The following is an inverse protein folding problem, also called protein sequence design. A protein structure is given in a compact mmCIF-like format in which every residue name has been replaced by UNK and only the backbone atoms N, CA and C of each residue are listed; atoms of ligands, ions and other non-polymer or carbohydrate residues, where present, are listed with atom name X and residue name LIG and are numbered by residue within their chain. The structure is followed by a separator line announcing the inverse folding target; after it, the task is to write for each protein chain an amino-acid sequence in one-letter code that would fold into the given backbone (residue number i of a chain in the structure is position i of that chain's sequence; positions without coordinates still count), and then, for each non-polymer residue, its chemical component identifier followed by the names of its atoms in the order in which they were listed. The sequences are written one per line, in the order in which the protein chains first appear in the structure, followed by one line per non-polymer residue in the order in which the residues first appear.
data_IF_179360462679
#
_entry.id   IF_179360462679
#
_cell.length_a   1.000
_cell.length_b   1.000
_cell.length_c   1.000
_cell.angle_alpha   90.00
_cell.angle_beta   90.00
_cell.angle_gamma   90.00
#
_symmetry.space_group_name_H-M   'P 1'
#
loop_
_entity.id
_entity.type
_entity.pdbx_description
1 polymer ?
#
# COMPACT_ATOMS: atom_id res chain seq x y z
N UNK A 1 5.83 -12.02 16.32
CA UNK A 1 7.13 -10.23 16.10
C UNK A 1 6.85 -9.65 15.21
N UNK A 2 6.56 -8.30 15.39
CA UNK A 2 6.68 -7.64 13.76
C UNK A 2 8.78 -6.80 13.97
N UNK A 3 8.50 -6.93 12.01
CA UNK A 3 9.61 -7.19 11.91
C UNK A 3 9.61 -5.49 11.15
N UNK A 4 10.60 -4.44 11.39
CA UNK A 4 10.62 -3.22 10.80
C UNK A 4 11.49 -3.13 9.37
N UNK A 5 11.07 -2.51 8.20
CA UNK A 5 11.46 -2.41 7.06
C UNK A 5 13.19 -1.93 7.43
N UNK A 6 14.05 -2.67 6.86
CA UNK A 6 15.24 -2.49 6.61
C UNK A 6 15.98 -3.75 7.70
N UNK A 7 15.65 -3.71 8.42
CA UNK A 7 15.77 -4.84 9.46
C UNK A 7 16.27 -6.19 9.06
N UNK A 8 17.18 -6.57 9.02
CA UNK A 8 17.60 -8.14 8.55
C UNK A 8 17.45 -8.76 9.38
N UNK A 9 16.84 -10.07 9.84
CA UNK A 9 17.11 -10.80 10.79
C UNK A 9 17.62 -12.66 10.08
N UNK A 10 18.23 -13.40 11.36
CA UNK A 10 18.53 -14.69 10.69
C UNK A 10 17.62 -15.22 11.12
N UNK A 11 17.10 -16.66 10.31
CA UNK A 11 15.91 -17.78 9.99
C UNK A 11 17.20 -18.68 9.56
N UNK A 12 17.46 -19.38 10.38
CA UNK A 12 18.14 -20.76 9.69
C UNK A 12 19.68 -19.97 9.17
N UNK A 13 19.99 -20.78 8.13
CA UNK A 13 21.14 -20.39 7.43
C UNK A 13 20.73 -18.73 6.32
N UNK A 14 19.63 -18.58 6.57
CA UNK A 14 19.28 -17.02 5.40
C UNK A 14 19.19 -16.06 6.42
N UNK A 15 19.01 -14.99 5.59
CA UNK A 15 19.00 -13.50 6.05
C UNK A 15 17.51 -13.44 5.13
N UNK A 16 16.46 -12.52 6.17
CA UNK A 16 15.45 -12.20 5.82
C UNK A 16 15.19 -10.46 5.90
N UNK A 17 15.08 -9.60 5.20
CA UNK A 17 14.79 -8.28 4.87
C UNK A 17 13.77 -8.11 4.58
N UNK A 18 12.40 -7.08 5.48
CA UNK A 18 11.21 -6.79 4.87
C UNK A 18 11.62 -5.02 4.10
N UNK A 19 11.71 -4.94 2.72
CA UNK A 19 11.81 -3.37 2.45
C UNK A 19 10.43 -2.99 2.00
N UNK A 20 10.05 -1.92 2.09
CA UNK A 20 8.36 -1.10 1.82
C UNK A 20 8.22 -1.12 0.94
N UNK A 21 7.18 -1.81 0.59
CA UNK A 21 6.22 -1.27 -0.91
C UNK A 21 4.98 -0.54 -0.79
N UNK A 22 4.69 0.01 -1.80
CA UNK A 22 4.11 1.06 -2.22
C UNK A 22 2.43 0.17 -2.73
N UNK A 23 1.48 -0.11 -1.61
CA UNK A 23 0.36 -0.84 -1.92
C UNK A 23 -0.72 -0.46 -1.22
N UNK A 24 -0.85 -1.24 0.28
CA UNK A 24 -1.47 -1.11 1.32
C UNK A 24 -0.76 -0.35 2.37
N UNK A 25 -1.49 -0.18 3.81
CA UNK A 25 -0.22 -0.18 4.71
C UNK A 25 0.45 -0.83 5.21
N UNK A 26 1.81 -0.69 5.39
CA UNK A 26 2.61 -1.97 6.35
C UNK A 26 2.91 -3.00 4.96
N UNK A 27 2.54 -2.82 3.84
CA UNK A 27 2.79 -3.89 2.92
C UNK A 27 4.43 -3.48 2.30
N UNK A 28 5.15 -4.54 2.42
CA UNK A 28 6.67 -5.09 2.14
C UNK A 28 6.84 -6.01 1.22
N UNK A 29 7.84 -5.36 0.19
CA UNK A 29 8.54 -6.87 -0.14
C UNK A 29 9.48 -7.11 0.29
N UNK A 30 10.19 -8.83 0.42
CA UNK A 30 10.87 -9.53 0.65
C UNK A 30 12.00 -9.96 0.25
N UNK A 31 13.28 -9.55 0.70
CA UNK A 31 14.56 -10.06 0.54
C UNK A 31 14.70 -11.22 0.97
N UNK A 32 15.39 -12.39 0.83
CA UNK A 32 16.19 -13.71 1.20
C UNK A 32 17.48 -13.76 0.57
N UNK A 33 18.44 -13.93 1.66
CA UNK A 33 19.62 -14.04 1.03
C UNK A 33 20.04 -15.41 1.93
N UNK A 34 20.44 -16.61 0.87
CA UNK A 34 20.91 -18.04 1.68
C UNK A 34 22.46 -17.51 2.08
N UNK A 35 22.69 -18.75 2.25
CA UNK A 35 24.20 -18.97 3.57
C UNK A 35 25.25 -18.77 1.94
N UNK A 36 25.30 -19.16 0.80
CA UNK A 36 25.54 -18.93 -0.64
C UNK A 36 25.80 -16.90 -1.12
N UNK A 37 25.14 -16.31 -0.38
CA UNK A 37 24.92 -15.07 -0.88
C UNK A 37 24.18 -14.73 -2.10
N UNK A 38 23.66 -15.89 -2.55
CA UNK A 38 22.61 -15.72 -3.06
C UNK A 38 21.19 -14.87 -3.01
N UNK A 39 20.45 -14.30 -3.58
CA UNK A 39 19.36 -13.40 -3.11
C UNK A 39 18.15 -13.48 -4.00
N UNK A 40 17.02 -13.71 -2.90
CA UNK A 40 15.58 -13.82 -3.80
C UNK A 40 15.32 -12.50 -3.48
N UNK A 41 14.70 -12.01 -4.49
CA UNK A 41 13.81 -10.68 -4.09
C UNK A 41 11.86 -11.62 -4.19
N UNK A 42 10.63 -11.03 -3.60
CA UNK A 42 9.70 -11.09 -3.87
C UNK A 42 8.80 -9.75 -3.48
N UNK A 43 8.28 -9.34 -4.50
CA UNK A 43 7.73 -8.10 -4.17
C UNK A 43 6.67 -7.69 -3.56
N UNK A 44 5.56 -8.85 -3.46
CA UNK A 44 4.18 -9.07 -2.99
C UNK A 44 3.34 -7.97 -3.87
N UNK A 45 2.56 -7.77 -3.61
CA UNK A 45 1.60 -6.79 -4.09
C UNK A 45 2.09 -4.95 -3.92
N UNK A 46 2.01 -4.53 -5.35
CA UNK A 46 3.23 -3.41 -5.29
C UNK A 46 2.12 -2.50 -6.19
N UNK A 47 2.48 -1.19 -6.53
CA UNK A 47 2.00 0.03 -7.13
C UNK A 47 3.42 1.10 -7.58
N UNK A 48 3.25 2.03 -8.34
CA UNK A 48 4.39 3.32 -8.22
C UNK A 48 5.86 2.50 -8.07
N UNK A 49 6.14 1.98 -9.07
CA UNK A 49 7.91 1.21 -9.01
C UNK A 49 8.78 2.40 -9.34
N UNK A 50 10.11 2.16 -8.60
CA UNK A 50 11.05 3.37 -8.66
C UNK A 50 10.62 4.71 -8.12
N UNK A 51 9.45 4.73 -7.45
CA UNK A 51 8.98 6.20 -6.94
C UNK A 51 8.16 5.51 -5.13
N UNK A 52 7.39 4.76 -5.02
CA UNK A 52 6.94 4.61 -4.13
C UNK A 52 7.51 3.39 -3.75
N UNK A 53 7.80 2.31 -4.63
CA UNK A 53 8.03 0.82 -4.24
C UNK A 53 9.60 1.35 -4.69
N UNK A 54 10.52 0.74 -3.83
CA UNK A 54 12.10 0.50 -4.49
C UNK A 54 12.22 -0.42 -5.54
N UNK A 55 12.75 -0.86 -6.68
CA UNK A 55 13.67 -1.93 -7.07
C UNK A 55 14.67 -2.35 -6.68
N UNK A 56 14.23 -3.79 -6.19
CA UNK A 56 14.64 -4.59 -5.58
C UNK A 56 15.91 -5.22 -6.88
N UNK A 57 17.12 -5.12 -6.08
CA UNK A 57 18.39 -5.93 -7.09
C UNK A 57 18.76 -7.09 -5.94
N UNK A 58 18.20 -7.78 -6.80
CA UNK A 58 18.20 -9.58 -6.33
C UNK A 58 18.66 -10.53 -7.52
N UNK A 59 19.10 -11.63 -7.22
CA UNK A 59 19.86 -12.63 -8.28
C UNK A 59 18.24 -12.90 -8.94
N UNK A 60 17.55 -13.42 -8.06
CA UNK A 60 15.94 -13.37 -8.74
C UNK A 60 15.01 -12.81 -8.44
N UNK A 61 13.96 -12.34 -8.82
CA UNK A 61 13.35 -11.58 -8.60
C UNK A 61 11.96 -12.04 -9.32
N UNK A 62 10.85 -12.17 -8.02
CA UNK A 62 9.87 -12.57 -8.35
C UNK A 62 8.63 -11.60 -7.82
N UNK A 63 7.46 -11.42 -9.24
CA UNK A 63 6.91 -10.12 -8.84
C UNK A 63 5.31 -10.56 -9.27
N UNK A 64 4.80 -9.89 -8.63
CA UNK A 64 3.04 -9.97 -9.19
C UNK A 64 2.61 -9.34 -10.43
N UNK A 65 1.70 -10.30 -10.73
CA UNK A 65 1.14 -10.19 -11.91
C UNK A 65 -0.19 -9.45 -12.39
N UNK A 66 -0.70 -9.05 -11.53
CA UNK A 66 -2.23 -8.40 -11.44
C UNK A 66 -2.35 -7.61 -12.37
N UNK A 67 -1.35 -6.82 -13.53
CA UNK A 67 -1.69 -5.92 -14.74
C UNK A 67 -0.92 -6.77 -15.42
N UNK A 68 0.08 -7.66 -15.50
CA UNK A 68 0.65 -8.61 -16.55
C UNK A 68 0.39 -8.26 -18.44
N UNK A 69 -1.37 -8.22 -18.07
CA UNK A 69 -1.44 -8.11 -20.03
C UNK A 69 -0.80 -6.50 -20.66
N UNK A 70 -0.71 -6.03 -21.50
CA UNK A 70 -0.41 -4.84 -22.16
C UNK A 70 -1.61 -4.02 -22.41
N UNK A 71 -3.04 -4.52 -22.43
CA UNK A 71 -4.05 -4.17 -22.03
C UNK A 71 -4.39 -3.47 -20.96
N UNK A 72 -4.10 -3.55 -19.82
CA UNK A 72 -4.51 -3.40 -18.63
C UNK A 72 -3.31 -1.97 -18.05
N UNK A 73 -3.76 -1.04 -18.41
CA UNK A 73 -3.06 0.41 -18.52
C UNK A 73 -4.24 1.03 -17.70
N UNK A 74 -3.32 1.65 -16.55
CA UNK A 74 -4.32 2.93 -16.04
C UNK A 74 -3.94 3.83 -16.59
N UNK A 75 -4.70 4.82 -17.53
CA UNK A 75 -5.07 5.99 -18.25
C UNK A 75 -4.51 7.21 -17.11
N UNK A 76 -5.24 7.48 -16.33
CA UNK A 76 -5.30 8.34 -15.19
C UNK A 76 -4.85 8.29 -14.13
N UNK A 77 -3.51 8.37 -13.77
CA UNK A 77 -2.43 7.94 -12.09
C UNK A 77 -2.80 9.42 -11.21
N UNK A 78 -2.07 10.66 -11.57
CA UNK A 78 -1.41 11.41 -10.94
C UNK A 78 -3.17 12.43 -11.00
N UNK A 79 -4.15 12.27 -11.39
CA UNK A 79 -5.39 13.20 -11.64
C UNK A 79 -6.47 12.52 -10.83
N UNK A 80 -6.12 10.90 -10.59
CA UNK A 80 -7.16 10.43 -10.03
C UNK A 80 -7.68 10.73 -8.53
N UNK A 81 -6.55 11.06 -7.72
CA UNK A 81 -6.62 11.36 -6.78
C UNK A 81 -7.50 12.85 -6.03
N UNK A 82 -7.56 13.78 -7.37
CA UNK A 82 -7.88 15.10 -7.12
C UNK A 82 -9.40 14.96 -7.54
N UNK A 83 -9.65 14.40 -8.89
CA UNK A 83 -10.73 14.09 -9.41
C UNK A 83 -11.81 13.21 -8.09
N UNK A 84 -11.07 12.41 -7.47
CA UNK A 84 -11.88 11.40 -6.39
C UNK A 84 -12.27 12.55 -5.31
N UNK A 85 -11.36 13.20 -4.71
CA UNK A 85 -12.10 14.00 -3.76
C UNK A 85 -12.47 15.26 -4.37
N UNK A 86 -12.54 16.03 -5.54
CA UNK A 86 -13.69 16.96 -5.65
C UNK A 86 -14.82 16.36 -5.85
N UNK A 87 -14.59 14.96 -6.35
CA UNK A 87 -16.37 14.44 -6.12
C UNK A 87 -16.93 14.28 -5.11
N UNK A 88 -15.88 13.85 -4.00
CA UNK A 88 -16.49 13.70 -2.48
C UNK A 88 -17.08 14.86 -2.27
N UNK A 89 -16.34 16.07 -2.05
CA UNK A 89 -16.98 17.02 -2.01
C UNK A 89 -17.42 18.08 -2.62
N UNK A 90 -18.24 17.78 -3.91
CA UNK A 90 -19.41 18.28 -4.27
C UNK A 90 -20.55 17.44 -4.02
N UNK A 91 -20.41 16.19 -3.74
CA UNK A 91 -21.55 15.17 -3.19
C UNK A 91 -21.67 15.49 -1.77
N UNK A 92 -21.09 15.48 -0.88
CA UNK A 92 -21.25 16.63 0.42
C UNK A 92 -22.03 17.66 0.79
N UNK A 93 -21.79 17.88 -0.37
CA UNK A 93 -23.23 19.15 -0.52
C UNK A 93 -24.66 18.44 -0.54
N UNK A 94 -24.98 17.92 -1.02
CA UNK A 94 -26.49 17.60 -1.07
C UNK A 94 -26.78 16.14 0.26
N UNK A 95 -25.52 15.51 1.26
CA UNK A 95 -25.68 15.04 1.76
C UNK A 95 -24.16 14.07 1.94
N UNK A 96 -24.53 12.80 3.14
CA UNK A 96 -23.41 12.29 3.15
C UNK A 96 -22.92 11.17 2.07
N UNK A 97 -21.84 10.99 2.07
CA UNK A 97 -21.19 10.02 0.97
C UNK A 97 -20.67 8.49 1.61
N UNK A 98 -20.90 7.74 0.54
CA UNK A 98 -20.82 6.53 1.20
C UNK A 98 -20.08 5.96 -0.09
N UNK A 99 -18.31 5.27 0.55
CA UNK A 99 -17.64 4.96 0.18
C UNK A 99 -16.92 3.56 0.49
N UNK A 100 -17.30 2.66 -0.73
CA UNK A 100 -17.13 1.21 -0.79
C UNK A 100 -15.26 0.75 -1.31
N UNK A 101 -15.26 -0.07 -0.11
CA UNK A 101 -13.66 -0.84 -0.36
C UNK A 101 -13.07 -1.72 0.22
N UNK A 102 -12.46 -2.52 -0.16
CA UNK A 102 -11.95 -3.65 0.46
C UNK A 102 -10.98 -2.42 1.94
N UNK A 103 -10.56 -3.92 2.77
CA UNK A 103 -9.97 -2.96 4.15
C UNK A 103 -8.19 -2.83 3.31
N UNK A 104 -7.50 -1.52 3.60
CA UNK A 104 -6.16 -1.28 3.53
C UNK A 104 -6.77 -0.10 2.61
N UNK A 105 -7.28 -0.71 1.24
CA UNK A 105 -7.73 0.50 0.34
C UNK A 105 -8.77 1.43 0.51
N UNK A 106 -9.82 1.06 1.61
CA UNK A 106 -10.34 2.21 2.71
C UNK A 106 -9.94 3.29 2.82
N UNK A 107 -8.61 2.97 4.12
CA UNK A 107 -8.09 4.03 4.12
C UNK A 107 -6.42 4.89 3.41
N UNK A 108 -6.64 3.86 2.67
CA UNK A 108 -5.74 4.55 1.35
C UNK A 108 -7.09 6.02 0.79
N UNK A 109 -7.77 5.57 0.84
CA UNK A 109 -9.24 6.51 -0.13
C UNK A 109 -9.54 7.73 1.59
N UNK A 110 -9.05 6.98 2.49
CA UNK A 110 -9.43 8.24 4.05
C UNK A 110 -8.02 9.12 4.12
N UNK A 111 -7.03 8.91 3.58
CA UNK A 111 -5.39 9.76 3.34
C UNK A 111 -5.45 10.50 2.65
N UNK A 112 -6.13 9.86 1.46
CA UNK A 112 -6.36 10.55 0.09
C UNK A 112 -7.06 11.99 0.15
N UNK A 113 -8.66 11.49 0.73
CA UNK A 113 -9.62 12.82 1.28
C UNK A 113 -8.47 13.51 1.62
N UNK A 114 -8.24 13.28 3.04
CA UNK A 114 -7.79 13.86 3.71
C UNK A 114 -7.01 14.98 3.81
N UNK A 115 -5.50 14.35 2.69
CA UNK A 115 -4.47 14.81 2.14
C UNK A 115 -4.88 16.38 1.00
N UNK A 116 -6.48 15.80 0.12
CA UNK A 116 -7.11 16.89 -0.35
C UNK A 116 -8.07 17.71 0.61
N UNK A 117 -8.19 18.01 1.89
CA UNK A 117 -8.43 19.13 2.65
C UNK A 117 -10.34 18.30 2.75
N UNK A 118 -10.44 17.12 2.75
CA UNK A 118 -11.90 16.83 2.94
C UNK A 118 -12.09 16.62 4.76
N UNK A 119 -12.91 17.67 5.50
CA UNK A 119 -12.77 17.80 6.91
C UNK A 119 -14.18 16.85 7.59
N UNK A 120 -15.07 16.81 6.83
CA UNK A 120 -15.77 15.43 7.24
C UNK A 120 -15.64 14.39 7.89
N UNK A 121 -16.46 13.92 8.75
CA UNK A 121 -15.95 12.57 9.85
C UNK A 121 -15.78 11.57 8.93
N UNK A 122 -15.43 10.85 9.29
CA UNK A 122 -15.26 9.52 8.43
C UNK A 122 -15.89 8.29 9.67
N UNK A 123 -17.22 7.98 9.18
CA UNK A 123 -18.27 6.82 9.60
C UNK A 123 -17.87 5.68 9.53
N UNK A 124 -17.37 5.13 10.25
CA UNK A 124 -16.90 3.29 10.06
C UNK A 124 -17.34 2.21 11.24
N UNK A 125 -17.51 1.10 11.00
CA UNK A 125 -17.61 0.05 11.93
C UNK A 125 -16.82 -0.95 11.94
N UNK A 126 -17.17 -2.10 12.92
CA UNK A 126 -16.41 -3.75 12.24
C UNK A 126 -15.01 -3.69 12.48
N UNK A 127 -14.61 -4.29 11.08
CA UNK A 127 -13.51 -4.67 10.94
C UNK A 127 -13.02 -2.82 10.19
N UNK A 128 -13.56 -2.36 9.27
CA UNK A 128 -13.13 -0.96 9.07
C UNK A 128 -12.37 -0.43 10.05
N UNK A 129 -13.48 -0.32 10.82
CA UNK A 129 -12.95 0.44 12.15
C UNK A 129 -11.85 -0.02 13.20
N UNK A 130 -11.90 -1.43 13.16
CA UNK A 130 -10.19 -1.90 13.87
C UNK A 130 -9.02 -1.69 12.69
N UNK A 131 -8.96 -1.68 11.80
CA UNK A 131 -7.99 -1.49 10.53
C UNK A 131 -7.48 0.22 10.73
N UNK A 132 -8.44 1.12 10.79
CA UNK A 132 -8.42 2.21 10.55
C UNK A 132 -7.55 2.74 12.20
N UNK A 133 -7.88 1.87 12.82
CA UNK A 133 -7.48 2.42 14.67
C UNK A 133 -6.19 1.86 14.74
N UNK A 134 -5.31 1.00 14.26
CA UNK A 134 -4.13 0.19 13.72
C UNK A 134 -3.41 1.37 12.74
N UNK A 135 -4.04 1.86 11.49
CA UNK A 135 -3.17 2.48 10.94
C UNK A 135 -2.74 4.03 12.12
N UNK A 136 -4.09 5.03 12.30
CA UNK A 136 -3.45 5.90 13.46
C UNK A 136 -2.64 5.55 13.86
N UNK A 137 -2.65 4.39 14.54
CA UNK A 137 -1.79 4.17 15.71
C UNK A 137 0.08 4.12 15.07
N UNK A 138 0.35 3.72 13.77
CA UNK A 138 1.88 3.54 12.92
C UNK A 138 1.69 4.87 11.77
N UNK A 139 0.79 6.07 12.41
CA UNK A 139 0.75 7.42 11.59
C UNK A 139 0.35 7.44 10.09
N UNK A 140 -0.87 7.03 9.93
CA UNK A 140 -1.86 7.21 8.79
C UNK A 140 -3.18 7.90 9.47
#
# INVERSE_FOLDING_TARGET
MGISYGVKIAIEDEKIELVQADHVFGAAQVVVTNSNGESVGYTGDFKNPGKGTPILNTDVLIVDTTYGKPTFRRKFRDEVEVLFSDYVNDSLIYGPVRVYAYYGKIQEAMKILRKNGISAPFIVDGKIKEVTDIAIKYGL
#
